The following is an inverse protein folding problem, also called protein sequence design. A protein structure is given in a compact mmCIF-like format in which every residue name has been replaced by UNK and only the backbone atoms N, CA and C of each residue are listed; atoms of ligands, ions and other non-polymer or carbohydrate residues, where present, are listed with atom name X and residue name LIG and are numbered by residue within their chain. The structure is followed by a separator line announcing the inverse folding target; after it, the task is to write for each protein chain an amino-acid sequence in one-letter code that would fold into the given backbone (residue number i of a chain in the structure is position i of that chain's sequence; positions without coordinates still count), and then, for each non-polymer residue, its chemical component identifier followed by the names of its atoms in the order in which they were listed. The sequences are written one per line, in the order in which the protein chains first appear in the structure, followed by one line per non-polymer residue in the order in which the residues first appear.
data_IF_234627836863
#
_entry.id   IF_234627836863
#
_cell.length_a   1.000
_cell.length_b   1.000
_cell.length_c   1.000
_cell.angle_alpha   90.00
_cell.angle_beta   90.00
_cell.angle_gamma   90.00
#
_symmetry.space_group_name_H-M   'P 1'
#
loop_
_entity.id
_entity.type
_entity.pdbx_description
1 polymer ?
#
# COMPACT_ATOMS: atom_id res chain seq x y z
N UNK A 1 15.25 19.88 24.24
CA UNK A 1 14.29 18.80 23.47
C UNK A 1 13.98 17.66 24.42
N UNK A 2 12.90 17.38 24.34
CA UNK A 2 12.33 16.35 25.14
C UNK A 2 11.67 14.93 24.47
N UNK A 3 11.49 13.74 24.38
CA UNK A 3 10.94 12.45 23.65
C UNK A 3 9.79 12.14 24.76
N UNK A 4 8.43 12.25 24.80
CA UNK A 4 7.51 11.42 24.94
C UNK A 4 6.86 10.27 24.55
N UNK A 5 6.61 9.77 25.21
CA UNK A 5 5.99 8.43 25.15
C UNK A 5 4.26 8.61 25.09
N UNK A 6 3.77 8.46 23.58
CA UNK A 6 2.10 8.92 23.79
C UNK A 6 1.43 8.11 24.48
N UNK A 7 1.33 6.65 24.91
CA UNK A 7 0.72 5.80 25.53
C UNK A 7 -0.91 5.80 25.57
N UNK A 8 -1.51 6.10 26.55
CA UNK A 8 -2.86 6.12 26.59
C UNK A 8 -3.30 7.75 26.42
N UNK A 9 -2.66 8.50 26.70
CA UNK A 9 -3.18 9.65 27.06
C UNK A 9 -4.04 10.46 25.30
N UNK A 10 -4.75 10.83 25.85
CA UNK A 10 -6.21 10.65 24.42
C UNK A 10 -5.62 12.44 23.60
N UNK A 11 -4.70 13.01 24.26
CA UNK A 11 -4.35 14.59 24.24
C UNK A 11 -2.76 14.40 23.23
N UNK A 12 -1.98 13.35 23.25
CA UNK A 12 -0.92 12.77 22.97
C UNK A 12 -1.14 12.25 21.44
N UNK A 13 -2.48 11.03 21.94
CA UNK A 13 -2.75 10.40 20.29
C UNK A 13 -3.48 11.82 19.20
N UNK A 14 -3.88 12.53 19.71
CA UNK A 14 -4.87 13.66 18.90
C UNK A 14 -3.19 14.34 17.82
N UNK A 15 -2.50 14.85 19.38
CA UNK A 15 -1.18 15.34 18.55
C UNK A 15 -0.16 14.32 17.73
N UNK A 16 -0.21 13.40 17.62
CA UNK A 16 0.65 12.63 16.82
C UNK A 16 -0.39 12.22 15.61
N UNK A 17 -1.54 12.48 15.77
CA UNK A 17 -2.18 12.77 14.04
C UNK A 17 -2.37 13.87 13.66
N UNK A 18 -2.39 14.75 14.79
CA UNK A 18 -2.27 16.21 13.56
C UNK A 18 -1.11 16.61 13.47
N UNK A 19 0.00 16.62 14.05
CA UNK A 19 1.38 17.36 14.11
C UNK A 19 2.08 17.02 12.17
N UNK A 20 1.39 15.88 11.60
CA UNK A 20 1.90 15.53 10.05
C UNK A 20 1.06 17.28 9.24
N UNK A 21 0.26 17.44 9.93
CA UNK A 21 -0.66 18.86 8.86
C UNK A 21 0.22 19.85 9.43
N UNK A 22 0.96 20.27 10.56
CA UNK A 22 1.88 21.29 10.59
C UNK A 22 3.52 21.51 9.59
N UNK A 23 3.59 19.94 9.97
CA UNK A 23 5.05 19.78 8.74
C UNK A 23 4.34 19.66 7.33
N UNK A 24 3.19 19.23 6.83
CA UNK A 24 2.77 19.86 5.62
C UNK A 24 2.46 20.67 4.76
N UNK A 25 2.09 21.98 6.03
CA UNK A 25 1.28 23.28 5.70
C UNK A 25 1.56 23.84 4.64
N UNK A 26 0.57 23.89 3.70
CA UNK A 26 0.53 24.60 2.49
C UNK A 26 1.54 23.85 1.69
N UNK A 27 2.06 22.49 1.46
CA UNK A 27 2.03 21.49 0.73
C UNK A 27 0.78 21.07 -0.21
N UNK A 28 0.93 21.14 -1.55
CA UNK A 28 -0.43 20.68 -2.15
C UNK A 28 -1.10 19.11 -2.48
N UNK A 29 0.36 18.58 -2.53
CA UNK A 29 0.08 17.45 -3.08
C UNK A 29 -0.16 16.47 -1.65
N UNK A 30 0.58 16.65 -0.48
CA UNK A 30 0.20 15.97 0.88
C UNK A 30 -1.13 15.85 1.10
N UNK A 31 -1.75 14.57 1.20
CA UNK A 31 -2.98 14.58 2.08
C UNK A 31 -3.33 13.66 3.48
N UNK A 32 -3.55 14.39 4.46
CA UNK A 32 -3.84 14.01 5.39
C UNK A 32 -4.77 12.79 5.55
N UNK A 33 -4.34 11.53 6.08
CA UNK A 33 -5.02 10.56 6.09
C UNK A 33 -5.94 10.48 7.14
N UNK A 34 -7.00 9.51 6.56
CA UNK A 34 -7.98 9.24 7.77
C UNK A 34 -7.69 8.64 9.40
N UNK A 35 -8.01 9.92 10.63
CA UNK A 35 -7.31 9.45 11.58
C UNK A 35 -7.81 8.40 12.02
N UNK A 36 -8.93 7.72 11.65
CA UNK A 36 -9.42 6.11 12.58
C UNK A 36 -8.75 5.10 11.51
N UNK A 37 -7.89 5.21 10.55
CA UNK A 37 -7.39 4.49 9.73
C UNK A 37 -5.73 4.12 10.61
N UNK A 38 -5.29 5.54 10.97
CA UNK A 38 -4.31 5.48 11.66
C UNK A 38 -4.15 5.02 13.04
N UNK A 39 -5.43 5.57 13.92
CA UNK A 39 -5.49 4.98 15.51
C UNK A 39 -5.64 3.42 15.35
N UNK A 40 -6.59 2.84 14.15
CA UNK A 40 -7.16 1.40 14.30
C UNK A 40 -5.56 0.43 14.12
N UNK A 41 -4.08 0.81 13.51
CA UNK A 41 -3.16 0.47 13.90
C UNK A 41 -2.48 -0.12 15.21
N UNK A 42 -2.75 1.21 16.06
CA UNK A 42 -2.54 1.44 17.43
C UNK A 42 -3.11 1.09 18.11
N UNK A 43 -4.49 0.32 18.09
CA UNK A 43 -5.60 0.01 18.73
C UNK A 43 -4.98 -1.76 18.85
N UNK A 44 -5.00 -2.11 20.28
CA UNK A 44 -4.52 -3.19 20.54
C UNK A 44 -6.09 -3.78 20.67
N UNK A 45 -6.86 -3.60 20.80
CA UNK A 45 -8.26 -4.39 20.38
C UNK A 45 -8.57 -4.92 18.57
N UNK A 46 -7.87 -3.94 17.98
CA UNK A 46 -8.32 -4.23 16.73
C UNK A 46 -7.41 -4.49 15.90
N UNK A 47 -6.35 -4.46 16.61
CA UNK A 47 -4.85 -4.37 15.65
C UNK A 47 -4.40 -5.73 15.96
N UNK A 48 -4.92 -7.10 15.36
CA UNK A 48 -4.34 -8.62 15.70
C UNK A 48 -3.15 -8.60 15.95
N UNK A 49 -1.88 -7.74 15.66
CA UNK A 49 -0.62 -8.29 15.28
C UNK A 49 -0.12 -7.62 16.90
N UNK A 50 -1.12 -7.32 18.03
CA UNK A 50 -0.80 -7.21 19.09
C UNK A 50 -0.63 -8.36 19.82
N UNK A 51 -1.51 -9.28 19.51
CA UNK A 51 -1.07 -10.91 19.96
C UNK A 51 0.60 -11.44 19.83
N UNK A 52 0.94 -11.39 20.62
CA UNK A 52 2.62 -11.42 20.70
C UNK A 52 3.43 -10.65 19.43
N UNK A 53 2.82 -9.58 19.39
CA UNK A 53 3.56 -8.74 19.09
C UNK A 53 3.36 -7.17 19.70
N UNK A 54 3.98 -5.78 19.85
CA UNK A 54 4.27 -4.71 20.51
C UNK A 54 4.51 -3.27 19.48
N UNK A 55 3.85 -2.60 19.99
CA UNK A 55 4.33 -1.38 19.51
C UNK A 55 4.04 -0.10 20.04
N UNK A 56 5.01 0.72 20.67
CA UNK A 56 5.00 2.10 21.26
C UNK A 56 4.82 3.26 19.91
N UNK A 57 4.74 4.91 20.62
CA UNK A 57 4.93 6.08 19.98
C UNK A 57 5.55 7.13 20.22
N UNK A 58 6.47 7.69 19.78
CA UNK A 58 6.83 8.79 20.80
C UNK A 58 6.37 10.25 19.80
N UNK A 59 6.75 11.32 20.79
CA UNK A 59 6.40 12.34 20.16
C UNK A 59 7.81 13.33 20.81
N UNK A 60 8.69 14.22 20.06
CA UNK A 60 9.35 15.06 21.16
C UNK A 60 8.64 16.67 20.68
N UNK A 61 9.55 17.25 22.07
CA UNK A 61 8.84 18.32 22.71
C UNK A 61 9.96 19.07 22.49
N UNK A 62 10.18 20.35 22.01
CA UNK A 62 11.00 21.58 22.23
C UNK A 62 10.93 22.19 23.52
N UNK A 63 11.45 23.11 23.43
CA UNK A 63 11.79 23.70 24.76
C UNK A 63 10.51 24.83 25.03
N UNK A 64 9.52 25.09 23.74
CA UNK A 64 8.61 25.82 23.69
C UNK A 64 7.49 25.27 24.06
N UNK A 65 7.39 23.90 24.20
CA UNK A 65 6.69 22.97 24.49
C UNK A 65 5.79 22.68 23.16
N UNK A 66 6.36 22.56 21.97
CA UNK A 66 5.92 22.44 20.09
C UNK A 66 6.18 20.96 19.86
N UNK A 67 5.57 20.07 19.53
CA UNK A 67 5.96 18.86 19.05
C UNK A 67 6.54 19.39 17.44
N UNK A 68 7.87 18.91 17.44
CA UNK A 68 8.91 18.98 16.33
C UNK A 68 8.95 17.72 15.65
N UNK A 69 8.83 16.58 15.85
CA UNK A 69 9.12 15.21 15.73
C UNK A 69 7.52 14.15 16.17
N UNK A 70 7.58 13.12 15.58
CA UNK A 70 6.55 11.85 15.81
C UNK A 70 7.53 10.88 15.29
N UNK A 71 7.48 9.62 15.77
CA UNK A 71 7.63 7.95 15.24
C UNK A 71 6.63 7.39 16.19
N UNK A 72 7.04 6.14 15.49
CA UNK A 72 6.07 4.60 16.05
C UNK A 72 7.62 3.65 15.89
N UNK A 73 7.56 2.56 16.65
CA UNK A 73 8.56 1.44 16.75
C UNK A 73 7.18 0.71 16.85
N UNK A 74 7.90 -0.92 16.44
CA UNK A 74 6.85 -2.08 16.45
C UNK A 74 7.41 -3.66 16.31
N UNK A 75 7.74 -4.52 16.89
CA UNK A 75 7.81 -5.97 16.44
C UNK A 75 6.60 -6.70 16.14
N UNK A 76 6.51 -6.75 15.00
CA UNK A 76 5.38 -7.36 14.21
C UNK A 76 5.89 -8.96 14.21
N UNK A 77 4.86 -9.96 14.94
CA UNK A 77 4.97 -10.83 15.37
C UNK A 77 5.44 -12.20 14.07
N UNK A 78 4.70 -11.93 13.12
CA UNK A 78 4.42 -12.34 11.45
C UNK A 78 5.99 -12.08 11.16
N UNK A 79 6.45 -11.01 11.38
CA UNK A 79 8.28 -10.74 10.59
C UNK A 79 9.24 -10.78 10.95
N UNK A 80 9.15 -10.53 12.45
CA UNK A 80 10.37 -10.11 13.14
C UNK A 80 11.41 -11.39 12.92
N UNK A 81 11.01 -12.55 12.61
CA UNK A 81 11.75 -13.71 13.04
C UNK A 81 12.24 -14.60 11.92
N UNK A 82 11.84 -13.38 10.57
CA UNK A 82 12.04 -14.50 9.34
C UNK A 82 12.87 -14.10 8.65
N UNK A 83 13.46 -13.36 8.87
CA UNK A 83 15.03 -12.78 7.95
C UNK A 83 15.96 -13.41 8.56
N UNK A 84 17.34 -12.91 8.41
CA UNK A 84 18.63 -13.73 8.35
C UNK A 84 19.00 -13.18 10.21
N UNK A 85 18.28 -11.81 10.50
CA UNK A 85 18.24 -11.88 11.79
C UNK A 85 16.72 -11.35 12.85
N UNK A 86 16.74 -11.44 13.83
CA UNK A 86 15.50 -10.79 14.29
C UNK A 86 15.61 -8.79 14.19
N UNK A 87 14.71 -8.69 13.25
CA UNK A 87 14.33 -7.56 12.97
C UNK A 87 12.69 -6.99 13.14
N UNK A 88 13.09 -5.35 14.33
CA UNK A 88 11.82 -5.01 13.93
C UNK A 88 11.15 -3.26 13.23
N UNK A 89 10.66 -3.24 13.30
CA UNK A 89 10.34 -2.13 12.26
C UNK A 89 10.15 -0.68 13.27
N UNK A 90 10.16 0.34 12.14
CA UNK A 90 9.63 1.85 12.92
C UNK A 90 9.21 2.08 11.23
N UNK A 91 7.93 3.59 12.06
CA UNK A 91 6.96 4.50 10.81
C UNK A 91 6.50 5.17 11.18
N UNK A 92 5.92 5.92 10.60
CA UNK A 92 4.79 7.64 11.10
C UNK A 92 5.89 8.30 11.30
N UNK A 93 7.11 8.51 10.52
CA UNK A 93 7.90 9.08 11.16
C UNK A 93 8.00 10.87 10.06
N UNK A 94 7.72 11.42 10.96
CA UNK A 94 7.73 13.10 10.84
C UNK A 94 8.35 13.49 11.52
N UNK A 95 9.38 14.88 11.07
CA UNK A 95 10.21 15.62 11.71
C UNK A 95 10.42 17.28 11.29
N UNK A 96 10.54 17.98 11.82
CA UNK A 96 10.86 19.54 11.40
C UNK A 96 12.22 19.00 10.34
N UNK A 97 12.37 20.08 9.34
CA UNK A 97 14.09 19.87 9.06
C UNK A 97 15.35 20.12 10.08
N UNK A 98 15.25 19.16 10.89
CA UNK A 98 16.66 18.87 11.63
C UNK A 98 17.23 17.46 12.01
N UNK A 99 18.23 17.22 11.75
CA UNK A 99 18.44 15.94 11.27
C UNK A 99 19.39 15.34 13.32
N UNK A 100 19.00 16.33 14.01
CA UNK A 100 19.94 15.93 15.21
C UNK A 100 18.58 15.30 15.82
N UNK A 101 17.67 16.35 16.02
CA UNK A 101 15.93 15.59 15.65
C UNK A 101 15.65 14.02 15.56
N UNK A 102 15.77 14.19 14.57
CA UNK A 102 15.79 13.16 13.43
C UNK A 102 16.52 11.67 14.18
N UNK A 103 17.84 11.73 14.31
CA UNK A 103 18.51 11.31 14.98
C UNK A 103 18.29 10.36 15.86
N UNK A 104 17.52 11.46 17.05
CA UNK A 104 17.33 11.33 18.66
C UNK A 104 15.78 10.41 18.36
N UNK A 105 15.71 10.10 17.18
CA UNK A 105 14.05 9.52 17.28
C UNK A 105 14.79 8.10 16.55
N UNK A 106 15.21 8.19 15.80
CA UNK A 106 15.76 6.91 15.28
C UNK A 106 16.52 5.99 16.81
N UNK A 107 17.64 6.48 17.47
CA UNK A 107 17.94 6.29 18.07
C UNK A 107 16.93 6.01 19.67
N UNK A 108 15.97 6.55 19.90
CA UNK A 108 14.57 5.70 20.84
C UNK A 108 14.20 4.57 20.13
N UNK A 109 13.89 4.49 18.65
CA UNK A 109 13.71 3.05 18.47
C UNK A 109 14.22 2.08 18.41
N UNK A 110 15.41 2.54 18.06
CA UNK A 110 16.48 1.30 18.40
C UNK A 110 16.38 0.71 19.78
N UNK A 111 16.57 2.01 20.19
CA UNK A 111 16.65 1.30 21.80
C UNK A 111 15.83 0.38 22.15
N UNK A 112 14.48 1.01 21.93
CA UNK A 112 13.45 0.20 22.20
C UNK A 112 13.01 -1.10 21.32
N UNK A 113 13.40 -1.00 20.37
CA UNK A 113 13.63 -2.54 19.78
C UNK A 113 15.00 -3.17 20.28
N UNK A 114 16.07 -3.13 20.72
CA UNK A 114 16.97 -3.79 21.07
C UNK A 114 16.40 -4.18 22.72
N UNK A 115 15.99 -3.55 23.34
CA UNK A 115 15.39 -4.44 24.57
C UNK A 115 14.27 -5.56 24.65
N UNK A 116 13.81 -5.60 22.98
CA UNK A 116 12.79 -6.65 22.51
C UNK A 116 13.69 -7.93 21.89
N UNK A 117 15.22 -7.76 21.67
CA UNK A 117 15.72 -9.02 21.46
C UNK A 117 16.10 -8.46 19.78
N UNK A 118 15.81 -7.15 19.27
CA UNK A 118 15.89 -7.33 18.02
C UNK A 118 17.25 -6.44 17.41
N UNK A 119 17.65 -7.01 16.59
CA UNK A 119 19.17 -6.98 15.27
C UNK A 119 19.11 -5.93 14.63
N UNK A 120 17.72 -5.44 14.14
CA UNK A 120 17.69 -4.59 13.11
C UNK A 120 17.00 -3.91 13.30
N UNK A 121 16.46 -2.86 12.44
CA UNK A 121 15.05 -2.14 12.25
C UNK A 121 14.58 -2.11 10.64
N UNK A 122 13.74 -1.96 10.43
CA UNK A 122 13.15 -1.62 9.19
C UNK A 122 12.45 -0.41 9.03
N UNK A 123 12.39 0.69 8.09
CA UNK A 123 11.54 1.97 8.02
C UNK A 123 11.68 2.88 6.71
N UNK A 124 11.08 3.75 6.38
CA UNK A 124 9.81 3.54 7.69
C UNK A 124 8.26 2.44 6.48
N UNK A 125 8.02 1.72 7.70
CA UNK A 125 6.71 0.36 7.27
C UNK A 125 5.86 0.53 8.30
N UNK A 126 4.46 -0.23 8.65
CA UNK A 126 3.52 0.28 9.22
C UNK A 126 4.02 -1.34 9.83
N UNK A 127 3.42 -0.87 11.44
CA UNK A 127 2.59 -2.29 12.19
C UNK A 127 1.34 -3.41 11.47
N UNK A 128 1.16 -3.63 10.43
CA UNK A 128 0.45 -4.41 9.65
C UNK A 128 0.76 -4.79 8.35
N UNK A 129 0.03 -4.99 7.82
CA UNK A 129 0.32 -5.41 6.19
C UNK A 129 1.08 -4.37 5.44
N UNK A 130 2.09 -5.21 4.36
CA UNK A 130 2.64 -4.49 3.26
C UNK A 130 2.17 -3.45 2.57
N UNK A 131 1.15 -3.83 2.18
CA UNK A 131 0.02 -2.92 1.45
C UNK A 131 -0.08 -1.45 1.85
N UNK A 132 -0.06 -1.46 3.11
CA UNK A 132 -0.18 -0.10 3.41
C UNK A 132 0.61 1.03 4.48
N UNK A 133 0.98 2.17 4.33
CA UNK A 133 2.10 2.91 4.94
C UNK A 133 3.59 1.93 5.23
N UNK A 134 4.10 1.92 3.66
CA UNK A 134 5.34 0.98 3.50
C UNK A 134 6.06 1.88 2.60
N UNK A 135 7.37 1.99 3.28
CA UNK A 135 8.33 3.14 2.37
C UNK A 135 8.70 4.10 2.13
N UNK A 136 10.15 4.77 2.48
CA UNK A 136 10.16 6.27 2.20
C UNK A 136 9.45 6.78 1.08
N UNK A 137 8.69 7.39 0.95
CA UNK A 137 8.37 8.07 -0.36
C UNK A 137 9.66 9.13 -0.97
N UNK A 138 9.89 8.86 -2.54
CA UNK A 138 11.31 9.21 -2.64
C UNK A 138 11.15 9.80 -3.89
N UNK A 139 10.60 10.37 -4.66
CA UNK A 139 9.88 10.33 -6.26
C UNK A 139 8.52 9.77 -6.64
N UNK A 140 7.85 10.59 -7.21
CA UNK A 140 7.88 12.15 -7.33
C UNK A 140 7.65 12.81 -6.75
N UNK A 141 7.86 14.23 -5.96
CA UNK A 141 7.52 15.17 -4.67
C UNK A 141 6.09 16.11 -5.28
N UNK A 142 6.01 15.85 -6.53
CA UNK A 142 4.69 16.69 -6.71
C UNK A 142 3.60 16.09 -7.86
N UNK A 143 2.96 14.73 -6.83
CA UNK A 143 2.53 14.16 -6.74
C UNK A 143 1.51 13.91 -5.59
N UNK A 144 0.06 13.47 -5.47
CA UNK A 144 -0.56 12.78 -4.54
C UNK A 144 -0.38 11.67 -4.42
N UNK A 145 -0.33 11.14 -3.11
CA UNK A 145 -0.09 9.53 -2.74
C UNK A 145 -1.27 9.10 -2.89
N UNK A 146 -1.57 7.91 -3.09
CA UNK A 146 -2.34 6.58 -3.33
C UNK A 146 -2.75 6.21 -1.97
N UNK A 147 -3.94 6.43 -1.79
CA UNK A 147 -4.56 5.80 -0.40
C UNK A 147 -3.91 4.76 0.52
N UNK A 148 -3.40 4.78 1.43
CA UNK A 148 -2.64 3.92 2.77
C UNK A 148 -1.04 3.91 1.96
N UNK A 149 -0.73 5.08 1.03
CA UNK A 149 0.86 5.26 1.28
C UNK A 149 1.12 6.35 1.69
N UNK A 150 2.57 6.39 2.27
CA UNK A 150 3.27 8.02 2.57
C UNK A 150 3.51 8.90 1.96
N UNK A 151 3.57 9.55 2.02
CA UNK A 151 4.09 11.27 1.52
C UNK A 151 5.23 11.99 2.44
N UNK A 152 6.24 12.10 2.03
CA UNK A 152 7.46 12.26 2.88
C UNK A 152 7.86 13.92 2.43
N UNK A 153 8.85 14.45 3.09
CA UNK A 153 9.86 15.34 2.87
C UNK A 153 11.10 15.23 2.54
N UNK A 154 11.00 16.03 1.28
CA UNK A 154 12.64 15.34 0.34
C UNK A 154 14.25 15.48 1.39
N UNK A 155 14.19 16.43 2.39
CA UNK A 155 15.01 15.78 3.36
C UNK A 155 14.97 14.53 4.24
N UNK A 156 13.98 13.86 4.23
CA UNK A 156 13.97 12.66 5.09
C UNK A 156 14.70 11.67 4.74
N UNK A 157 15.03 11.18 3.15
CA UNK A 157 15.97 10.38 3.08
C UNK A 157 17.25 11.14 2.85
N UNK A 158 17.71 12.00 2.90
CA UNK A 158 19.36 12.34 3.82
C UNK A 158 19.43 12.25 5.06
N UNK A 159 18.32 12.05 6.75
CA UNK A 159 18.40 11.84 7.89
C UNK A 159 18.26 10.55 7.70
N UNK A 160 17.73 9.34 6.84
CA UNK A 160 18.12 7.97 6.76
C UNK A 160 19.26 7.51 6.30
N UNK A 161 20.06 8.15 5.25
CA UNK A 161 21.10 7.73 4.48
C UNK A 161 22.18 8.31 5.68
N UNK A 162 22.34 9.10 5.74
CA UNK A 162 23.44 10.07 6.78
C UNK A 162 23.47 9.36 8.69
N UNK A 163 22.72 8.64 8.73
CA UNK A 163 22.14 7.77 10.28
C UNK A 163 22.53 6.58 9.72
N UNK A 164 22.41 6.04 8.71
CA UNK A 164 23.62 4.57 8.35
C UNK A 164 22.42 3.84 7.89
N UNK A 165 21.21 3.70 7.86
CA UNK A 165 20.80 2.83 7.14
C UNK A 165 20.80 2.83 5.33
N UNK A 166 20.61 1.50 5.26
CA UNK A 166 20.86 0.85 3.60
C UNK A 166 19.65 1.02 3.14
N UNK A 167 19.56 0.86 1.59
CA UNK A 167 18.17 0.90 0.68
C UNK A 167 18.15 -0.94 0.53
N UNK A 168 17.06 -1.40 1.36
CA UNK A 168 16.91 -2.91 1.54
C UNK A 168 16.02 -3.48 0.72
N UNK A 169 15.31 -2.64 -0.08
CA UNK A 169 14.42 -2.77 -1.43
C UNK A 169 13.57 -1.85 -1.74
N UNK A 170 13.37 -1.61 -3.17
CA UNK A 170 12.39 -0.38 -3.53
C UNK A 170 11.20 -1.08 -4.24
N UNK A 171 10.45 0.46 -3.88
CA UNK A 171 8.76 0.06 -4.48
C UNK A 171 8.29 0.88 -5.46
N UNK A 172 7.98 0.58 -6.96
CA UNK A 172 7.32 1.60 -7.62
C UNK A 172 6.21 1.28 -8.04
N UNK A 173 5.12 2.04 -7.83
CA UNK A 173 4.07 2.70 -8.19
C UNK A 173 4.14 2.51 -9.60
N UNK A 174 3.13 2.31 -10.92
CA UNK A 174 2.98 2.61 -12.23
C UNK A 174 1.54 2.95 -12.56
N UNK A 175 1.76 3.89 -13.49
CA UNK A 175 0.87 4.65 -14.48
C UNK A 175 0.17 4.02 -15.42
N UNK A 176 -0.82 4.02 -15.74
CA UNK A 176 -1.48 3.53 -17.08
C UNK A 176 -2.62 4.63 -17.27
N UNK A 177 -2.54 5.43 -18.42
CA UNK A 177 -3.99 5.79 -19.05
C UNK A 177 -5.14 5.13 -19.00
N UNK A 178 -6.21 5.22 -19.02
CA UNK A 178 -7.91 4.48 -18.98
C UNK A 178 -8.28 4.76 -20.49
N UNK A 179 -8.43 6.17 -21.16
CA UNK A 179 -8.83 6.34 -22.25
C UNK A 179 -8.52 5.52 -23.45
N UNK A 180 -9.48 5.02 -24.63
CA UNK A 180 -9.11 4.15 -25.30
C UNK A 180 -7.93 4.46 -26.28
N UNK A 181 -7.62 6.08 -26.71
CA UNK A 181 -6.98 6.84 -27.40
C UNK A 181 -5.22 6.77 -26.67
N UNK A 182 -5.32 7.36 -26.08
CA UNK A 182 -4.31 7.00 -25.33
C UNK A 182 -3.83 5.82 -24.53
N UNK A 183 -4.72 4.93 -23.86
CA UNK A 183 -3.90 3.18 -23.43
C UNK A 183 -3.95 2.91 -25.05
N UNK A 184 -4.45 2.65 -25.91
CA UNK A 184 -3.37 2.03 -27.07
C UNK A 184 -2.05 2.64 -27.51
N UNK A 185 -1.89 4.15 -27.35
CA UNK A 185 -0.50 4.64 -27.25
C UNK A 185 0.64 3.85 -26.66
N UNK A 186 0.23 3.25 -25.62
CA UNK A 186 1.06 2.64 -24.60
C UNK A 186 1.39 1.21 -24.33
N UNK A 187 0.31 0.91 -24.48
CA UNK A 187 0.07 -1.02 -24.41
C UNK A 187 0.86 -1.62 -25.82
N UNK A 188 1.64 -2.59 -25.33
CA UNK A 188 2.46 -3.06 -26.69
C UNK A 188 1.45 -4.04 -27.14
N UNK A 189 1.37 -4.08 -28.76
CA UNK A 189 0.71 -4.30 -29.83
C UNK A 189 0.66 -6.34 -29.39
N UNK A 190 1.67 -6.56 -29.21
CA UNK A 190 1.39 -8.40 -28.96
C UNK A 190 0.56 -8.20 -27.78
N UNK A 191 -0.10 -7.60 -26.90
CA UNK A 191 -0.68 -7.90 -25.73
C UNK A 191 -1.51 -8.14 -26.30
N UNK A 192 -2.29 -7.23 -27.25
CA UNK A 192 -3.87 -7.52 -28.12
C UNK A 192 -3.69 -9.25 -28.70
N UNK A 193 -2.14 -9.28 -29.51
CA UNK A 193 -2.48 -10.42 -30.40
C UNK A 193 -2.92 -11.69 -28.94
N UNK A 194 -1.87 -11.25 -27.95
CA UNK A 194 -2.03 -13.01 -27.14
C UNK A 194 -3.43 -12.64 -26.38
N UNK A 195 -4.19 -12.00 -25.63
CA UNK A 195 -5.42 -11.66 -25.28
C UNK A 195 -6.77 -12.35 -26.16
N UNK A 196 -6.07 -11.59 -27.75
CA UNK A 196 -7.60 -12.28 -28.75
C UNK A 196 -7.24 -13.75 -29.07
N UNK A 197 -6.30 -14.12 -28.74
CA UNK A 197 -5.88 -15.89 -28.95
C UNK A 197 -6.79 -16.95 -27.61
N UNK A 198 -6.25 -16.04 -26.61
CA UNK A 198 -6.79 -16.42 -25.22
C UNK A 198 -8.44 -16.27 -25.95
N UNK A 199 -9.47 -15.74 -25.84
CA UNK A 199 -11.08 -15.13 -26.37
C UNK A 199 -10.92 -16.70 -26.66
N UNK A 200 -10.34 -16.47 -28.20
CA UNK A 200 -10.62 -17.26 -29.01
C UNK A 200 -10.37 -19.13 -28.96
N UNK A 201 -9.79 -19.22 -27.27
CA UNK A 201 -9.63 -20.50 -27.04
C UNK A 201 -10.92 -20.51 -25.90
N UNK A 202 -11.71 -22.16 -26.13
CA UNK A 202 -12.96 -23.05 -25.56
C UNK A 202 -12.80 -22.61 -24.26
N UNK A 203 -13.30 -22.47 -23.29
CA UNK A 203 -13.36 -22.71 -21.92
C UNK A 203 -12.57 -21.41 -21.05
N UNK A 204 -12.30 -20.15 -21.74
CA UNK A 204 -11.98 -19.12 -21.04
C UNK A 204 -13.36 -17.95 -21.08
N UNK A 205 -13.27 -17.62 -19.76
CA UNK A 205 -14.10 -16.41 -19.32
C UNK A 205 -13.92 -15.29 -18.66
N UNK A 206 -13.79 -13.96 -18.61
CA UNK A 206 -13.66 -12.79 -18.26
C UNK A 206 -14.71 -12.13 -18.27
N UNK A 207 -15.06 -11.56 -16.75
CA UNK A 207 -16.18 -11.38 -16.13
C UNK A 207 -16.05 -10.25 -14.74
N UNK A 208 -16.46 -9.15 -15.21
CA UNK A 208 -16.38 -8.74 -13.49
C UNK A 208 -17.23 -8.60 -12.09
N UNK A 209 -17.39 -8.45 -11.31
CA UNK A 209 -18.11 -8.44 -10.43
C UNK A 209 -19.31 -8.15 -10.28
N UNK A 210 -20.16 -8.60 -9.88
CA UNK A 210 -21.60 -8.49 -9.51
C UNK A 210 -21.76 -8.31 -7.99
N UNK A 211 -22.28 -7.34 -7.72
CA UNK A 211 -22.72 -7.18 -6.62
C UNK A 211 -23.79 -8.00 -5.46
N UNK A 212 -24.56 -8.33 -6.50
CA UNK A 212 -25.71 -9.23 -6.06
C UNK A 212 -25.03 -10.79 -5.63
N UNK A 213 -23.82 -11.28 -6.24
CA UNK A 213 -23.02 -12.52 -5.76
C UNK A 213 -21.67 -12.01 -4.76
N UNK A 214 -21.55 -11.36 -4.21
CA UNK A 214 -20.47 -11.17 -3.70
C UNK A 214 -19.99 -12.83 -3.11
N UNK A 215 -21.04 -13.48 -2.35
CA UNK A 215 -20.45 -14.32 -1.50
C UNK A 215 -19.60 -15.65 -2.42
N UNK A 216 -19.92 -15.48 -3.64
CA UNK A 216 -19.13 -16.31 -4.99
C UNK A 216 -18.15 -15.35 -5.15
N UNK A 217 -18.21 -14.80 -5.28
CA UNK A 217 -16.50 -13.49 -5.75
C UNK A 217 -15.99 -13.87 -4.67
N UNK A 218 -16.09 -13.76 -3.50
CA UNK A 218 -15.26 -14.23 -1.88
C UNK A 218 -14.65 -15.52 -2.13
N UNK A 219 -15.40 -16.33 -2.49
CA UNK A 219 -15.04 -17.94 -2.67
C UNK A 219 -14.05 -17.76 -3.95
N UNK A 220 -14.29 -17.28 -4.63
CA UNK A 220 -13.52 -17.39 -6.29
C UNK A 220 -11.92 -16.66 -5.87
N UNK A 221 -12.14 -15.42 -5.31
CA UNK A 221 -10.74 -14.69 -4.47
C UNK A 221 -9.97 -15.96 -3.50
N UNK A 222 -10.59 -16.45 -2.71
CA UNK A 222 -9.76 -17.02 -1.68
C UNK A 222 -9.60 -18.32 -2.25
N UNK A 223 -10.31 -18.78 -3.54
CA UNK A 223 -9.61 -20.00 -4.15
C UNK A 223 -8.12 -19.66 -4.67
N UNK A 224 -8.08 -18.64 -5.84
CA UNK A 224 -6.66 -17.87 -6.55
C UNK A 224 -6.01 -17.45 -5.73
N UNK A 225 -6.24 -16.72 -4.79
CA UNK A 225 -5.41 -16.22 -3.57
C UNK A 225 -4.42 -17.62 -2.82
N UNK A 226 -5.26 -18.35 -2.11
CA UNK A 226 -4.59 -19.80 -1.80
C UNK A 226 -3.48 -20.23 -2.59
N UNK A 227 -4.45 -20.37 -4.03
CA UNK A 227 -3.33 -21.43 -4.95
C UNK A 227 -2.32 -20.27 -5.55
N UNK A 228 -2.36 -19.06 -5.58
CA UNK A 228 -1.50 -17.78 -6.39
C UNK A 228 -0.07 -18.00 -5.32
N UNK A 229 -0.46 -17.90 -4.08
CA UNK A 229 0.53 -17.85 -2.67
C UNK A 229 0.72 -18.62 -1.84
N UNK A 230 0.46 -19.49 -2.79
CA UNK A 230 0.57 -20.96 -1.53
C UNK A 230 2.06 -21.63 -1.19
N UNK A 231 3.20 -20.66 -2.11
CA UNK A 231 4.23 -20.97 -1.62
C UNK A 231 5.00 -19.83 -0.60
N UNK A 232 3.98 -18.75 -0.48
CA UNK A 232 4.47 -17.49 0.40
C UNK A 232 4.36 -17.72 1.81
N UNK A 233 4.55 -18.46 2.67
CA UNK A 233 4.81 -18.90 4.05
C UNK A 233 4.22 -17.33 4.84
N UNK A 234 5.15 -16.28 4.17
CA UNK A 234 4.37 -15.32 4.87
C UNK A 234 2.40 -14.12 4.76
N UNK A 235 1.95 -15.02 3.63
CA UNK A 235 0.74 -13.95 3.62
C UNK A 235 -0.34 -15.25 4.40
N UNK A 236 -0.22 -16.28 4.52
CA UNK A 236 -1.26 -16.85 5.42
C UNK A 236 -2.21 -17.66 4.87
N UNK A 237 -2.81 -18.46 5.29
CA UNK A 237 -3.57 -18.81 4.75
C UNK A 237 -5.22 -17.96 4.60
N UNK A 238 -6.04 -18.13 3.14
CA UNK A 238 -7.46 -17.25 2.92
C UNK A 238 -8.29 -18.34 3.75
N UNK A 239 -9.17 -17.78 4.97
CA UNK A 239 -10.01 -18.61 5.01
C UNK A 239 -10.97 -18.41 4.57
N UNK A 240 -12.57 -18.53 4.22
CA UNK A 240 -13.66 -18.05 3.71
C UNK A 240 -13.91 -16.88 4.51
N UNK A 241 -13.87 -17.00 5.75
CA UNK A 241 -14.31 -15.96 6.75
C UNK A 241 -14.03 -14.30 6.85
N UNK A 242 -12.46 -14.89 6.51
CA UNK A 242 -11.53 -13.65 5.94
C UNK A 242 -11.85 -13.09 4.71
N UNK A 243 -11.53 -13.84 3.65
CA UNK A 243 -12.39 -13.44 2.50
C UNK A 243 -13.96 -13.05 2.19
N UNK A 244 -14.68 -13.37 2.55
CA UNK A 244 -16.08 -12.89 2.89
C UNK A 244 -16.05 -11.35 3.72
N UNK A 245 -15.05 -11.55 5.18
CA UNK A 245 -14.96 -10.04 5.81
C UNK A 245 -14.47 -8.91 4.81
N UNK A 246 -13.70 -9.55 4.16
CA UNK A 246 -12.75 -8.02 3.08
C UNK A 246 -13.25 -7.75 2.21
N UNK A 247 -14.39 -8.62 1.54
CA UNK A 247 -15.52 -8.35 0.29
C UNK A 247 -16.63 -7.37 1.09
N UNK A 248 -17.10 -7.64 2.52
CA UNK A 248 -17.92 -6.73 2.87
C UNK A 248 -17.32 -5.56 3.56
N UNK A 249 -16.40 -5.51 3.77
CA UNK A 249 -15.45 -4.29 3.76
C UNK A 249 -15.18 -3.60 3.07
N UNK A 250 -15.12 -3.94 1.73
CA UNK A 250 -15.09 -3.78 0.31
C UNK A 250 -16.28 -2.85 -0.38
N UNK A 251 -17.24 -3.32 0.16
CA UNK A 251 -18.87 -3.65 -0.48
C UNK A 251 -18.79 -1.48 -0.54
N UNK A 252 -18.75 -0.89 0.38
CA UNK A 252 -19.08 0.80 0.33
C UNK A 252 -18.35 0.93 -1.17
N UNK A 253 -17.46 0.80 -1.35
CA UNK A 253 -16.13 1.68 -2.27
C UNK A 253 -16.44 0.38 -3.58
N UNK A 254 -16.75 -0.51 -3.85
CA UNK A 254 -16.48 -1.27 -4.51
C UNK A 254 -17.66 -1.00 -5.96
N UNK A 255 -16.28 -0.96 -6.91
CA UNK A 255 -17.29 -0.72 -8.20
C UNK A 255 -17.03 -2.18 -9.28
N UNK A 256 -18.15 -2.60 -9.27
CA UNK A 256 -18.04 -3.62 -10.17
C UNK A 256 -17.08 -3.65 -11.44
N UNK A 257 -17.17 -2.89 -12.25
CA UNK A 257 -16.16 -2.93 -13.54
C UNK A 257 -14.68 -2.74 -13.40
N UNK A 258 -14.37 -2.68 -12.32
CA UNK A 258 -12.77 -2.74 -11.28
C UNK A 258 -12.62 -3.54 -10.80
N UNK A 259 -13.33 -4.74 -10.18
CA UNK A 259 -13.09 -5.98 -9.89
C UNK A 259 -13.27 -7.20 -10.91
N UNK A 260 -12.41 -7.80 -11.60
CA UNK A 260 -12.01 -8.76 -12.37
C UNK A 260 -11.98 -10.42 -12.15
N UNK A 261 -12.40 -10.71 -12.93
CA UNK A 261 -12.06 -12.70 -12.43
C UNK A 261 -11.86 -13.35 -13.87
N UNK A 262 -10.98 -14.27 -14.14
CA UNK A 262 -10.09 -14.94 -15.18
C UNK A 262 -10.89 -16.64 -14.49
N UNK A 263 -11.76 -17.35 -15.56
CA UNK A 263 -11.78 -18.63 -15.38
C UNK A 263 -11.79 -19.29 -16.33
N UNK A 264 -11.12 -20.76 -16.30
CA UNK A 264 -11.30 -21.71 -17.43
C UNK A 264 -12.32 -22.93 -17.19
N UNK A 265 -13.23 -23.71 -17.96
CA UNK A 265 -13.81 -24.38 -17.59
C UNK A 265 -14.93 -24.15 -16.05
N UNK A 266 -15.54 -23.08 -16.28
CA UNK A 266 -15.75 -22.55 -14.81
C UNK A 266 -15.26 -22.62 -13.62
N UNK A 267 -13.95 -22.79 -13.44
CA UNK A 267 -12.98 -22.97 -12.41
C UNK A 267 -12.35 -21.05 -12.66
N UNK A 268 -12.25 -20.93 -11.53
CA UNK A 268 -11.68 -19.44 -11.12
C UNK A 268 -10.15 -19.32 -11.19
N UNK A 269 -9.19 -18.70 -12.27
CA UNK A 269 -7.90 -19.09 -12.51
C UNK A 269 -6.85 -17.45 -12.12
N UNK A 270 -7.84 -16.63 -12.27
CA UNK A 270 -7.09 -15.54 -11.75
C UNK A 270 -8.26 -13.91 -11.67
N UNK A 271 -7.47 -13.55 -10.96
CA UNK A 271 -8.38 -11.91 -10.50
C UNK A 271 -7.50 -10.86 -11.41
N UNK A 272 -8.14 -9.93 -10.91
CA UNK A 272 -7.57 -8.23 -11.38
C UNK A 272 -8.20 -7.54 -10.70
N UNK A 273 -8.12 -6.89 -8.96
CA UNK A 273 -9.01 -6.05 -7.95
C UNK A 273 -8.35 -4.46 -8.03
N UNK A 274 -8.93 -3.98 -8.36
CA UNK A 274 -9.11 -2.75 -8.51
C UNK A 274 -9.48 -1.53 -7.57
N UNK A 275 -9.72 -0.28 -7.17
CA UNK A 275 -11.00 0.08 -6.17
C UNK A 275 -10.64 1.43 -6.72
N UNK A 276 -11.95 2.58 -6.72
CA UNK A 276 -11.20 4.29 -6.48
C UNK A 276 -10.02 4.33 -6.54
N UNK A 277 -9.63 5.25 -6.67
CA UNK A 277 -8.60 5.94 -5.73
C UNK A 277 -9.02 6.83 -4.47
N UNK A 278 -9.01 6.49 -3.46
CA UNK A 278 -9.93 6.97 -2.36
C UNK A 278 -9.32 8.53 -1.67
N UNK A 279 -8.24 8.62 -1.84
CA UNK A 279 -7.10 9.95 -1.90
C UNK A 279 -7.84 11.11 -2.28
N UNK A 280 -8.48 10.85 -3.58
CA UNK A 280 -9.17 11.98 -4.60
C UNK A 280 -10.46 12.81 -3.89
N UNK A 281 -10.62 12.03 -3.11
CA UNK A 281 -12.28 12.09 -2.14
C UNK A 281 -11.48 12.35 -0.83
N UNK A 282 -11.05 11.90 -0.35
CA UNK A 282 -10.23 12.24 1.41
C UNK A 282 -9.45 13.36 1.85
N UNK A 283 -8.67 13.91 0.27
CA UNK A 283 -8.40 15.37 0.41
C UNK A 283 -9.13 16.37 0.75
N UNK A 284 -10.90 16.34 0.38
CA UNK A 284 -11.98 16.99 1.04
C UNK A 284 -12.05 16.97 2.30
N UNK A 285 -11.93 16.22 2.89
CA UNK A 285 -12.57 15.89 4.56
C UNK A 285 -11.10 16.11 5.70
N UNK A 286 -10.26 16.05 5.19
CA UNK A 286 -8.96 16.75 6.34
C UNK A 286 -8.95 15.59 7.15
N UNK A 287 -8.78 14.29 7.08
CA UNK A 287 -8.75 13.24 7.84
C UNK A 287 -9.71 13.06 9.25
N UNK A 288 -11.07 13.48 8.64
CA UNK A 288 -12.18 13.38 9.78
C UNK A 288 -12.94 12.77 8.96
N UNK A 289 -13.71 12.01 9.37
CA UNK A 289 -14.79 11.36 8.77
C UNK A 289 -16.12 11.23 9.83
N UNK A 290 -16.39 12.12 10.40
CA UNK A 290 -17.15 12.90 11.02
C UNK A 290 -18.58 13.36 10.00
N UNK A 291 -19.83 13.42 10.32
CA UNK A 291 -20.97 13.97 10.06
C UNK A 291 -20.99 15.05 8.79
N UNK A 292 -19.79 15.94 8.70
CA UNK A 292 -19.46 16.37 7.84
C UNK A 292 -18.48 16.01 6.36
N UNK A 293 -17.52 15.13 6.76
CA UNK A 293 -16.81 14.34 6.70
C UNK A 293 -17.94 13.28 5.43
N UNK A 294 -18.58 12.52 5.92
CA UNK A 294 -19.49 11.82 5.26
C UNK A 294 -20.43 12.57 3.81
N UNK A 295 -20.68 13.52 4.31
CA UNK A 295 -21.75 14.29 3.58
C UNK A 295 -20.45 14.73 2.28
N UNK A 296 -19.28 15.42 2.61
CA UNK A 296 -18.89 15.96 1.76
C UNK A 296 -18.42 14.54 0.97
N UNK A 297 -17.99 13.30 1.24
CA UNK A 297 -17.49 11.83 0.77
C UNK A 297 -18.87 11.34 -0.24
N UNK A 298 -20.11 11.71 0.30
CA UNK A 298 -21.13 11.39 -0.89
C UNK A 298 -21.21 12.23 -1.59
N UNK A 299 -21.21 13.59 -1.25
CA UNK A 299 -20.56 14.85 -2.17
C UNK A 299 -20.08 14.16 -3.34
N UNK A 300 -18.75 14.14 -2.92
CA UNK A 300 -17.69 13.51 -4.01
C UNK A 300 -17.95 12.06 -4.96
N UNK A 301 -18.28 11.59 -4.40
CA UNK A 301 -19.12 10.01 -4.66
C UNK A 301 -20.18 10.36 -6.03
N UNK A 302 -21.20 10.89 -5.46
CA UNK A 302 -22.33 11.66 -6.26
C UNK A 302 -21.70 12.47 -7.93
N UNK A 303 -21.06 13.40 -7.78
CA UNK A 303 -20.29 14.16 -8.83
C UNK A 303 -19.44 13.56 -9.13
N UNK A 304 -19.02 12.00 -9.21
CA UNK A 304 -17.57 11.45 -9.84
C UNK A 304 -16.41 12.29 -9.45
N UNK A 305 -15.96 13.22 -9.02
CA UNK A 305 -14.85 13.79 -8.87
C UNK A 305 -13.76 13.07 -8.90
N UNK A 306 -14.08 11.79 -8.61
CA UNK A 306 -12.61 11.32 -8.35
C UNK A 306 -12.84 10.36 -9.51
N UNK A 307 -11.07 10.47 -10.66
CA UNK A 307 -11.08 10.26 -11.90
C UNK A 307 -9.29 9.35 -11.85
N UNK A 308 -9.31 8.96 -10.78
CA UNK A 308 -8.17 7.95 -10.71
C UNK A 308 -8.38 6.33 -10.02
N UNK A 309 -8.45 5.05 -10.79
CA UNK A 309 -8.34 3.84 -10.29
C UNK A 309 -7.62 3.41 -9.62
N UNK A 310 -7.23 2.59 -8.62
CA UNK A 310 -5.65 2.26 -8.08
C UNK A 310 -5.72 0.86 -8.20
N UNK A 311 -4.94 0.05 -8.83
CA UNK A 311 -5.00 -1.51 -8.98
C UNK A 311 -4.05 -2.33 -7.22
N UNK A 312 -4.77 -2.77 -6.86
CA UNK A 312 -4.92 -3.25 -5.54
C UNK A 312 -4.22 -4.53 -5.72
N UNK A 313 -4.49 -5.69 -6.25
CA UNK A 313 -4.04 -6.52 -6.25
C UNK A 313 -4.43 -7.51 -7.68
N UNK A 314 -3.29 -8.13 -8.15
CA UNK A 314 -3.21 -9.05 -9.40
C UNK A 314 -2.58 -10.25 -9.13
N UNK A 315 -3.59 -11.93 -9.08
CA UNK A 315 -3.22 -12.62 -9.22
C UNK A 315 -3.71 -13.50 -10.39
N UNK A 316 -2.21 -14.98 -10.79
CA UNK A 316 -2.80 -15.74 -11.65
C UNK A 316 -2.40 -17.33 -11.26
N UNK A 317 -3.49 -18.33 -11.05
CA UNK A 317 -2.90 -19.53 -10.76
C UNK A 317 -1.64 -19.94 -11.16
N UNK A 318 -0.60 -20.42 -10.43
CA UNK A 318 0.60 -21.21 -11.23
C UNK A 318 0.47 -21.86 -12.29
N UNK A 319 -0.52 -22.55 -12.70
CA UNK A 319 -0.55 -23.42 -13.59
C UNK A 319 -1.00 -22.91 -15.01
N UNK A 320 -1.06 -21.57 -15.07
CA UNK A 320 -1.90 -20.31 -16.03
C UNK A 320 -1.29 -19.03 -15.75
N UNK A 321 0.02 -18.96 -15.09
CA UNK A 321 0.68 -18.15 -15.08
C UNK A 321 1.98 -17.97 -16.66
N UNK A 322 2.09 -17.23 -17.54
CA UNK A 322 2.63 -17.02 -18.50
C UNK A 322 2.02 -17.44 -20.05
N UNK A 323 0.82 -17.50 -19.72
CA UNK A 323 0.19 -18.10 -20.90
C UNK A 323 -0.67 -16.97 -21.85
N UNK A 324 -0.97 -15.97 -21.09
CA UNK A 324 -1.46 -14.73 -21.35
C UNK A 324 -2.86 -14.17 -20.70
N UNK A 325 -2.87 -14.93 -19.93
CA UNK A 325 -4.45 -14.49 -18.56
C UNK A 325 -4.11 -13.19 -18.48
N UNK A 326 -3.16 -12.50 -18.18
CA UNK A 326 -2.82 -11.35 -17.49
C UNK A 326 -2.95 -10.55 -18.64
N UNK A 327 -3.04 -10.80 -19.83
CA UNK A 327 -3.41 -9.95 -21.13
C UNK A 327 -4.89 -10.06 -21.25
N UNK A 328 -5.29 -11.11 -20.95
CA UNK A 328 -6.65 -11.18 -21.68
C UNK A 328 -7.75 -10.60 -20.59
N UNK A 329 -7.73 -10.75 -19.05
CA UNK A 329 -7.95 -10.19 -17.58
C UNK A 329 -8.15 -8.49 -18.08
N UNK A 330 -6.34 -7.98 -18.21
CA UNK A 330 -6.17 -6.66 -18.85
C UNK A 330 -7.10 -5.70 -19.71
N UNK A 331 -6.86 -6.63 -20.78
CA UNK A 331 -7.89 -6.34 -22.01
C UNK A 331 -9.44 -6.06 -21.85
N UNK A 332 -10.07 -7.64 -21.29
CA UNK A 332 -11.20 -7.29 -20.99
C UNK A 332 -12.05 -6.25 -20.08
N UNK A 333 -11.05 -5.71 -18.89
CA UNK A 333 -11.16 -4.71 -17.99
C UNK A 333 -10.81 -3.28 -19.10
N UNK A 334 -10.10 -2.94 -20.11
CA UNK A 334 -9.87 -1.91 -21.11
C UNK A 334 -11.08 -1.90 -21.95
N UNK A 335 -11.60 -3.13 -22.18
CA UNK A 335 -12.70 -2.67 -22.98
C UNK A 335 -14.00 -2.50 -22.08
N UNK A 336 -14.06 -2.62 -21.09
CA UNK A 336 -15.22 -1.74 -20.60
C UNK A 336 -14.96 -0.93 -20.09
N UNK A 337 -14.17 -0.29 -20.42
CA UNK A 337 -14.21 1.39 -19.88
C UNK A 337 -14.13 1.95 -21.23
N UNK A 338 -13.35 1.76 -22.30
CA UNK A 338 -13.56 2.23 -23.36
C UNK A 338 -14.78 2.67 -23.65
N UNK A 339 -15.42 3.22 -23.35
CA UNK A 339 -16.93 3.81 -23.77
C UNK A 339 -16.90 5.22 -23.83
N UNK A 340 -17.60 6.20 -23.67
CA UNK A 340 -17.87 6.90 -23.72
C UNK A 340 -18.15 7.85 -22.49
N UNK A 341 -17.23 8.83 -22.19
CA UNK A 341 -17.85 9.81 -20.21
C UNK A 341 -17.30 8.56 -19.09
N UNK A 342 -16.44 7.56 -19.78
CA UNK A 342 -16.06 6.70 -18.82
C UNK A 342 -15.22 7.55 -17.15
N UNK A 343 -15.73 7.15 -16.30
CA UNK A 343 -15.49 8.12 -15.08
C UNK A 343 -13.94 8.04 -14.63
N UNK A 344 -13.10 7.19 -15.03
CA UNK A 344 -11.71 7.24 -14.76
C UNK A 344 -10.66 7.65 -15.66
N UNK A 345 -9.57 8.20 -15.68
CA UNK A 345 -8.91 8.59 -16.54
C UNK A 345 -7.40 7.99 -16.40
N UNK A 346 -6.95 7.50 -15.01
CA UNK A 346 -5.89 6.72 -15.10
C UNK A 346 -5.90 5.36 -14.13
N UNK A 347 -5.34 4.59 -13.88
CA UNK A 347 -4.87 3.74 -13.05
C UNK A 347 -3.58 3.52 -12.92
N UNK A 348 -3.32 3.87 -11.43
CA UNK A 348 -2.13 3.71 -10.59
C UNK A 348 -2.13 2.41 -10.05
N UNK A 349 -1.56 1.60 -10.71
CA UNK A 349 -1.05 0.05 -9.95
C UNK A 349 -0.06 0.35 -8.61
N UNK A 350 -0.68 -0.45 -7.63
CA UNK A 350 -0.12 -0.51 -6.23
C UNK A 350 1.24 -0.86 -6.32
N UNK A 351 2.00 -0.49 -5.72
CA UNK A 351 3.41 -1.09 -5.69
C UNK A 351 3.95 -2.17 -6.04
N UNK A 352 5.38 -2.41 -6.93
CA UNK A 352 5.74 -3.67 -6.83
C UNK A 352 7.05 -3.24 -6.90
N UNK A 353 7.69 -4.46 -5.77
CA UNK A 353 8.79 -4.68 -5.25
C UNK A 353 9.68 -4.97 -6.79
N UNK A 354 11.06 -4.36 -6.42
CA UNK A 354 12.09 -4.41 -7.38
C UNK A 354 12.82 -6.08 -7.37
N UNK A 355 12.83 -6.40 -6.11
CA UNK A 355 12.97 -7.76 -5.88
C UNK A 355 12.10 -8.76 -6.44
N UNK A 356 11.32 -8.50 -7.56
CA UNK A 356 9.78 -9.17 -8.05
C UNK A 356 9.72 -8.82 -9.72
N UNK A 357 10.63 -8.92 -10.69
CA UNK A 357 11.25 -9.08 -11.91
C UNK A 357 10.49 -9.49 -12.52
N UNK A 358 9.20 -10.99 -11.94
CA UNK A 358 7.99 -11.31 -12.76
C UNK A 358 6.77 -9.92 -13.24
N UNK A 359 6.62 -9.59 -11.84
CA UNK A 359 5.65 -8.91 -12.28
C UNK A 359 6.11 -7.14 -13.09
N UNK A 360 7.26 -6.72 -12.65
CA UNK A 360 7.45 -5.71 -13.14
C UNK A 360 7.91 -6.04 -15.15
N UNK A 361 8.04 -6.97 -15.37
CA UNK A 361 7.84 -7.65 -16.79
C UNK A 361 5.73 -7.28 -17.12
N UNK A 362 5.40 -8.13 -16.52
CA UNK A 362 3.94 -7.45 -16.68
C UNK A 362 3.76 -6.16 -16.93
N UNK A 363 3.92 -5.02 -16.00
CA UNK A 363 4.17 -3.81 -15.86
C UNK A 363 4.43 -3.19 -17.05
N UNK A 364 5.62 -3.69 -17.55
CA UNK A 364 6.24 -3.36 -18.81
C UNK A 364 5.50 -3.79 -20.06
N UNK A 365 4.63 -5.26 -19.82
CA UNK A 365 3.83 -5.64 -21.12
C UNK A 365 2.77 -4.72 -21.47
N UNK A 366 1.98 -4.57 -20.22
CA UNK A 366 1.06 -3.38 -20.33
C UNK A 366 1.13 -2.05 -20.73
N UNK A 367 2.29 -1.50 -20.75
CA UNK A 367 3.17 -0.45 -21.34
C UNK A 367 2.99 0.99 -20.08
N UNK A 368 2.84 0.38 -18.79
CA UNK A 368 2.34 1.20 -17.57
C UNK A 368 4.51 1.81 -17.24
N UNK A 369 4.04 3.43 -16.81
CA UNK A 369 5.22 4.20 -16.76
C UNK A 369 5.40 4.05 -14.96
N UNK A 370 6.52 4.04 -14.89
CA UNK A 370 6.83 3.55 -13.30
C UNK A 370 6.48 5.11 -13.14
N UNK A 371 6.18 5.93 -11.65
CA UNK A 371 5.13 6.51 -11.53
C UNK A 371 5.94 7.30 -9.94
N UNK A 372 5.73 6.48 -9.10
CA UNK A 372 6.39 6.85 -7.77
C UNK A 372 7.24 5.64 -7.51
N UNK A 373 8.53 5.84 -6.54
CA UNK A 373 9.65 5.13 -5.83
C UNK A 373 9.48 5.62 -4.41
N UNK A 374 9.05 4.23 -3.81
CA UNK A 374 9.29 4.63 -2.28
C UNK A 374 10.80 3.00 -1.93
N UNK A 375 11.14 3.69 -1.02
CA UNK A 375 12.34 3.00 -0.36
C UNK A 375 12.00 2.56 0.61
N UNK A 376 12.25 1.31 1.45
CA UNK A 376 12.09 0.26 2.38
C UNK A 376 13.89 0.49 2.98
N UNK A 377 14.20 0.92 3.62
CA UNK A 377 15.63 1.14 4.58
C UNK A 377 15.65 0.25 5.58
N UNK A 378 17.02 -0.50 5.55
CA UNK A 378 17.23 -1.42 7.04
C UNK A 378 18.40 -0.47 7.75
N UNK A 379 18.67 -0.44 8.77
CA UNK A 379 19.12 -0.08 9.53
C UNK A 379 20.06 -1.81 11.20
N UNK A 380 20.96 -2.09 10.31
CA UNK A 380 21.61 -3.20 11.63
C UNK A 380 22.12 -2.11 12.66
N UNK A 381 21.94 -3.11 13.66
CA UNK A 381 22.32 -2.54 14.34
C UNK A 381 23.62 -2.91 15.01
N UNK A 382 24.04 -4.10 14.80
CA UNK A 382 25.93 -4.55 14.53
C UNK A 382 26.18 -3.94 13.39
N UNK A 383 27.20 -2.32 13.51
CA UNK A 383 27.70 -1.54 12.26
C UNK A 383 28.87 -3.04 11.74
N UNK A 384 29.16 -4.09 12.35
CA UNK A 384 30.05 -4.63 11.68
C UNK A 384 29.70 -5.77 11.25
N UNK A 385 28.32 -6.30 10.73
CA UNK A 385 27.50 -7.47 10.07
C UNK A 385 27.24 -6.72 8.61
N UNK A 386 27.63 -7.65 7.49
CA UNK A 386 27.25 -7.38 5.94
C UNK A 386 25.99 -7.15 6.09
N UNK A 387 25.89 -6.21 5.20
CA UNK A 387 24.36 -5.24 4.87
C UNK A 387 24.16 -6.36 3.80
N UNK A 388 22.91 -7.15 3.59
CA UNK A 388 21.89 -7.67 2.51
C UNK A 388 20.77 -6.89 2.01
N UNK A 389 20.80 -6.91 0.45
CA UNK A 389 19.42 -6.32 0.35
C UNK A 389 18.38 -7.61 0.02
N UNK A 390 17.06 -7.10 0.37
CA UNK A 390 16.45 -8.13 -0.37
C UNK A 390 16.42 -9.05 -1.35
N UNK A 391 16.49 -9.89 -0.68
CA UNK A 391 16.81 -11.41 -2.05
C UNK A 391 15.52 -11.37 -3.23
N UNK A 392 15.85 -11.37 -4.30
CA UNK A 392 14.82 -11.57 -5.42
C UNK A 392 13.93 -13.10 -5.07
N UNK A 393 12.51 -13.18 -5.60
CA UNK A 393 11.66 -13.79 -5.60
C UNK A 393 11.06 -14.50 -7.32
#
# INVERSE_FOLDING_TARGET
MQIIEVGESRTLKKEFLEFPSRIYKGNKYWIRPLDNDIEKIFDRTKNPLFDGGDCVRYLTIDESGMTIARVAAFVNPNTANQNDQPTGGMGFFECIDNQEVAFAMFDKCKVWLQERGMEAMDGPVNFGERDNWWGLHVDPYDAEPTWGMFYHQKYYRAFFENYGFQDYFQQYTFLLPIPEFEARKVVRPALFEIANRIYSTPGYDFKHVNKKELPKFAEDFRIIYNKAWAKNMSAGEMTPERAAAIMQTMKPILEEELMWFGYHNGEPIAFFIMIPELNQIIKHINGKLNLIGKIKWLYHTLMKTNKKARGVIFGVIPEYQGRGIESAIALSFSRACWVPNYQYETLELNWIADFNPKMLKVTQMLGAKKYKTYITYRYLFDRKQEFKRCPTI
#
